data_IF_830988073689
#
_entry.id   IF_830988073689
#
_cell.length_a   1.000
_cell.length_b   1.000
_cell.length_c   1.000
_cell.angle_alpha   90.00
_cell.angle_beta   90.00
_cell.angle_gamma   90.00
#
_symmetry.space_group_name_H-M   'P 1'
#
loop_
_entity.id
_entity.type
_entity.pdbx_description
1 polymer ?
#
# COMPACT_ATOMS: atom_id res chain seq x y z
N UNK A 1 -5.79 -26.92 6.66
CA UNK A 1 -5.12 -26.07 7.85
C UNK A 1 -6.01 -26.45 9.25
N UNK A 2 -5.29 -26.19 10.65
CA UNK A 2 -6.30 -26.45 11.70
C UNK A 2 -7.63 -24.98 12.13
N UNK A 3 -8.83 -25.85 11.97
CA UNK A 3 -9.61 -24.50 11.88
C UNK A 3 -9.00 -23.86 12.74
N UNK A 4 -8.69 -23.74 13.93
CA UNK A 4 -8.10 -22.93 15.26
C UNK A 4 -6.82 -21.83 14.61
N UNK A 5 -5.94 -22.48 13.65
CA UNK A 5 -4.87 -21.41 12.86
C UNK A 5 -5.87 -20.27 12.02
N UNK A 6 -6.83 -20.82 11.34
CA UNK A 6 -7.49 -19.80 10.55
C UNK A 6 -8.13 -19.21 11.29
N UNK A 7 -9.46 -19.35 12.52
CA UNK A 7 -9.48 -18.48 13.12
C UNK A 7 -8.88 -17.35 14.02
N UNK A 8 -7.74 -17.42 14.62
CA UNK A 8 -6.57 -16.91 15.06
C UNK A 8 -6.12 -16.02 14.09
N UNK A 9 -5.95 -16.42 12.64
CA UNK A 9 -5.10 -15.66 11.93
C UNK A 9 -6.34 -14.39 11.50
N UNK A 10 -7.10 -14.63 11.13
CA UNK A 10 -8.66 -13.66 10.94
C UNK A 10 -8.95 -12.69 12.14
N UNK A 11 -9.06 -12.77 12.95
CA UNK A 11 -9.06 -12.08 14.14
C UNK A 11 -7.73 -11.12 14.43
N UNK A 12 -6.32 -12.00 14.73
CA UNK A 12 -5.25 -10.82 14.50
C UNK A 12 -5.08 -10.29 13.14
N UNK A 13 -5.31 -10.45 12.11
CA UNK A 13 -5.13 -9.63 10.69
C UNK A 13 -6.58 -8.35 11.35
N UNK A 14 -7.26 -8.60 11.60
CA UNK A 14 -8.54 -7.61 11.98
C UNK A 14 -7.72 -6.54 13.26
N UNK A 15 -7.13 -6.98 14.46
CA UNK A 15 -6.49 -6.90 15.28
C UNK A 15 -5.00 -5.48 14.98
N UNK A 16 -4.58 -6.45 14.10
CA UNK A 16 -3.56 -5.24 13.76
C UNK A 16 -3.77 -4.16 12.66
N UNK A 17 -4.76 -4.60 11.89
CA UNK A 17 -5.07 -3.45 10.90
C UNK A 17 -5.80 -1.82 11.67
N UNK A 18 -5.82 -2.18 13.05
CA UNK A 18 -6.41 -1.19 13.31
C UNK A 18 -5.18 -0.10 13.48
N UNK A 19 -3.67 -0.78 13.29
CA UNK A 19 -2.59 0.30 13.73
C UNK A 19 -2.47 1.60 12.40
N UNK A 20 -3.02 1.33 11.48
CA UNK A 20 -3.07 1.87 10.04
C UNK A 20 -3.55 3.44 10.27
N UNK A 21 -4.35 2.99 11.51
CA UNK A 21 -4.59 4.78 11.70
C UNK A 21 -4.98 4.99 13.62
N UNK A 22 -3.64 4.13 13.72
CA UNK A 22 -3.21 4.33 15.22
C UNK A 22 -4.03 4.24 16.47
N UNK A 23 -5.22 3.05 16.04
CA UNK A 23 -6.07 2.59 16.88
C UNK A 23 -5.52 1.96 17.41
N UNK A 24 -6.29 1.33 19.14
CA UNK A 24 -6.03 0.48 19.73
C UNK A 24 -7.13 -0.46 19.90
N UNK A 25 -7.06 -1.34 20.22
CA UNK A 25 -8.76 -2.25 20.62
C UNK A 25 -8.44 -2.10 21.81
N UNK A 26 -9.61 -2.21 22.88
CA UNK A 26 -10.38 -2.50 23.99
C UNK A 26 -9.36 -3.62 24.86
N UNK A 27 -8.91 -3.86 26.35
CA UNK A 27 -8.91 -4.33 26.88
C UNK A 27 -9.41 -5.75 27.00
N UNK A 28 -10.89 -5.22 27.05
CA UNK A 28 -11.81 -6.22 27.23
C UNK A 28 -12.49 -6.71 25.78
N UNK A 29 -11.99 -6.14 24.71
CA UNK A 29 -12.10 -7.11 23.34
C UNK A 29 -10.95 -7.85 23.26
N UNK A 30 -9.47 -7.33 23.66
CA UNK A 30 -8.15 -9.03 23.75
C UNK A 30 -8.67 -10.25 24.33
N UNK A 31 -9.56 -9.53 25.61
CA UNK A 31 -10.27 -10.61 26.33
C UNK A 31 -10.76 -11.54 25.84
N UNK A 32 -11.99 -11.25 25.49
CA UNK A 32 -13.02 -11.91 24.95
C UNK A 32 -13.06 -12.98 23.47
N UNK A 33 -11.86 -12.25 22.69
CA UNK A 33 -10.81 -12.41 21.55
C UNK A 33 -10.23 -13.82 22.02
N UNK A 34 -9.68 -13.49 23.00
CA UNK A 34 -8.56 -14.77 23.33
C UNK A 34 -9.74 -16.32 23.77
N UNK A 35 -10.95 -15.99 24.15
CA UNK A 35 -12.27 -17.12 24.32
C UNK A 35 -12.49 -17.09 23.09
N UNK A 36 -12.55 -16.69 21.95
CA UNK A 36 -12.70 -16.92 20.60
C UNK A 36 -11.65 -17.66 19.69
N UNK A 37 -10.40 -17.65 20.11
CA UNK A 37 -9.38 -17.95 19.39
C UNK A 37 -9.27 -19.34 20.57
N UNK A 38 -9.80 -19.65 21.57
CA UNK A 38 -10.07 -20.91 22.06
C UNK A 38 -11.11 -22.38 21.83
N UNK A 39 -11.83 -21.23 20.99
CA UNK A 39 -13.18 -22.04 20.84
C UNK A 39 -14.16 -22.18 21.45
N UNK A 40 -13.83 -21.51 22.57
CA UNK A 40 -15.24 -21.17 23.82
C UNK A 40 -16.50 -20.81 23.24
N UNK A 41 -16.17 -19.81 22.35
CA UNK A 41 -17.41 -18.75 21.52
C UNK A 41 -16.84 -18.77 20.13
N UNK A 42 -18.03 -18.33 19.44
CA UNK A 42 -18.28 -18.06 18.21
C UNK A 42 -18.08 -16.57 17.75
N UNK A 43 -17.59 -16.37 16.41
CA UNK A 43 -17.50 -15.05 15.95
C UNK A 43 -18.72 -14.42 16.04
N UNK A 44 -19.64 -14.98 16.07
CA UNK A 44 -20.65 -14.03 15.92
C UNK A 44 -21.08 -13.81 17.36
N UNK A 45 -21.17 -14.63 18.27
CA UNK A 45 -21.15 -14.16 20.12
C UNK A 45 -20.44 -13.11 20.68
N UNK A 46 -18.86 -13.36 19.79
CA UNK A 46 -18.14 -12.38 20.11
C UNK A 46 -18.11 -11.03 19.58
N UNK A 47 -18.83 -10.70 18.44
CA UNK A 47 -19.80 -9.79 17.85
C UNK A 47 -21.21 -9.31 18.96
N UNK A 48 -21.71 -9.93 19.47
CA UNK A 48 -22.69 -9.78 20.25
C UNK A 48 -22.55 -9.34 21.48
N UNK A 49 -21.49 -10.09 22.33
CA UNK A 49 -20.70 -9.70 23.43
C UNK A 49 -20.21 -7.79 23.22
N UNK A 50 -19.84 -7.91 22.28
CA UNK A 50 -18.92 -6.49 21.95
C UNK A 50 -20.24 -5.73 21.46
N UNK A 51 -21.10 -5.66 21.15
CA UNK A 51 -21.96 -4.67 20.96
C UNK A 51 -22.87 -4.71 21.91
N UNK A 52 -22.64 -5.43 22.88
CA UNK A 52 -23.59 -5.36 24.16
C UNK A 52 -23.15 -4.77 25.18
N UNK A 53 -21.09 -4.80 25.50
CA UNK A 53 -20.70 -4.26 26.48
C UNK A 53 -20.85 -3.13 25.82
N UNK A 54 -20.69 -2.17 24.36
CA UNK A 54 -20.54 -1.06 24.47
C UNK A 54 -22.10 0.38 24.18
N UNK A 55 -23.28 -0.73 24.10
CA UNK A 55 -24.46 -0.32 24.71
C UNK A 55 -25.26 0.44 26.16
N UNK A 56 -23.92 -0.98 26.94
CA UNK A 56 -24.75 -0.59 27.78
C UNK A 56 -23.25 0.27 29.04
N UNK A 57 -22.38 0.74 28.08
CA UNK A 57 -21.10 1.83 28.49
C UNK A 57 -21.13 2.75 27.70
N UNK A 58 -21.71 3.91 27.84
CA UNK A 58 -21.11 5.12 26.86
C UNK A 58 -19.70 5.55 26.96
N UNK A 59 -19.33 5.36 25.70
CA UNK A 59 -17.70 5.31 25.31
C UNK A 59 -17.17 6.44 25.91
N UNK A 60 -16.31 6.34 26.73
CA UNK A 60 -15.02 7.08 27.25
C UNK A 60 -14.04 7.01 26.07
N UNK A 61 -13.65 6.11 25.51
CA UNK A 61 -12.62 6.38 24.56
C UNK A 61 -13.66 5.42 23.23
N UNK A 62 -14.01 6.72 22.13
CA UNK A 62 -14.83 6.36 21.05
C UNK A 62 -14.02 6.01 20.09
N UNK A 63 -13.00 6.16 19.91
CA UNK A 63 -11.89 5.24 19.19
C UNK A 63 -11.38 3.59 19.26
N UNK A 64 -11.91 3.01 20.51
CA UNK A 64 -11.72 1.91 21.10
C UNK A 64 -12.73 0.87 20.74
N UNK A 65 -14.03 1.75 20.73
CA UNK A 65 -15.76 1.27 20.26
C UNK A 65 -15.28 0.80 18.42
N UNK A 66 -14.59 1.85 17.92
CA UNK A 66 -14.69 1.71 16.65
C UNK A 66 -13.44 0.61 15.97
N UNK A 67 -12.23 0.33 16.69
CA UNK A 67 -11.34 -0.51 16.45
C UNK A 67 -11.77 -1.97 16.61
N UNK A 68 -13.10 -2.42 17.86
CA UNK A 68 -13.36 -3.72 18.10
C UNK A 68 -14.21 -4.25 17.20
N UNK A 69 -14.73 -3.10 16.90
CA UNK A 69 -16.20 -3.44 15.68
C UNK A 69 -15.13 -3.82 14.84
N UNK A 70 -14.67 -3.21 14.25
CA UNK A 70 -13.90 -3.10 12.70
C UNK A 70 -13.07 -4.52 12.71
N UNK A 71 -12.24 -4.59 13.78
CA UNK A 71 -11.70 -5.90 13.85
C UNK A 71 -12.24 -7.44 13.57
N UNK A 72 -13.65 -7.36 14.50
CA UNK A 72 -14.48 -8.60 14.11
C UNK A 72 -15.34 -8.32 12.59
N UNK A 73 -15.47 -7.35 12.24
CA UNK A 73 -16.23 -7.17 10.82
C UNK A 73 -15.14 -7.56 9.74
N UNK A 74 -13.68 -7.57 9.71
CA UNK A 74 -12.54 -8.00 8.95
C UNK A 74 -12.55 -9.37 9.31
N UNK A 75 -12.73 -9.63 10.37
CA UNK A 75 -12.59 -11.58 10.46
C UNK A 75 -13.85 -12.01 10.16
N UNK A 76 -15.10 -11.87 10.08
CA UNK A 76 -16.27 -12.02 9.64
C UNK A 76 -15.98 -12.11 7.72
N UNK A 77 -15.27 -10.49 7.26
CA UNK A 77 -15.05 -10.42 5.76
C UNK A 77 -14.05 -11.70 5.78
N UNK A 78 -12.95 -11.99 6.19
CA UNK A 78 -12.01 -13.08 5.77
C UNK A 78 -12.45 -14.36 6.24
N UNK A 79 -13.39 -14.62 7.15
CA UNK A 79 -13.60 -16.30 7.29
C UNK A 79 -14.41 -16.82 5.99
N UNK A 80 -15.53 -15.83 5.02
CA UNK A 80 -15.80 -15.66 4.11
C UNK A 80 -15.08 -16.42 2.86
N UNK A 81 -15.09 -17.28 1.75
CA UNK A 81 -14.34 -17.18 0.96
C UNK A 81 -15.02 -16.72 -0.72
N UNK A 82 -16.79 -16.45 -0.17
CA UNK A 82 -17.02 -15.33 -1.61
C UNK A 82 -16.35 -14.17 -2.22
N UNK A 83 -15.89 -13.94 -3.22
CA UNK A 83 -15.10 -13.30 -3.84
C UNK A 83 -15.32 -12.42 -4.83
N UNK A 84 -15.51 -11.47 -5.45
CA UNK A 84 -15.79 -10.19 -6.61
C UNK A 84 -14.43 -9.58 -7.57
N UNK A 85 -14.01 -9.66 -7.90
CA UNK A 85 -12.66 -8.73 -8.12
C UNK A 85 -13.90 -7.59 -8.95
N UNK A 86 -14.58 -6.47 -7.95
CA UNK A 86 -15.31 -5.42 -8.67
C UNK A 86 -15.10 -3.96 -7.90
N UNK A 87 -15.04 -3.26 -8.62
CA UNK A 87 -15.84 -1.96 -7.95
C UNK A 87 -16.35 -2.13 -6.81
N UNK A 88 -17.61 -2.59 -6.85
CA UNK A 88 -18.85 -3.01 -6.09
C UNK A 88 -18.64 -3.31 -4.99
N UNK A 89 -17.07 -4.51 -5.28
CA UNK A 89 -16.93 -5.02 -3.58
C UNK A 89 -16.23 -4.42 -3.25
N UNK A 90 -15.76 -3.63 -3.55
CA UNK A 90 -14.66 -2.71 -2.89
C UNK A 90 -15.38 -1.74 -1.96
N UNK A 91 -16.89 -1.14 -2.34
CA UNK A 91 -17.36 -0.17 -1.76
C UNK A 91 -17.94 -1.16 -1.02
N UNK A 92 -18.57 -1.87 -0.87
CA UNK A 92 -19.42 -3.26 -0.54
C UNK A 92 -18.15 -3.14 1.19
N UNK A 93 -17.16 -3.87 1.00
CA UNK A 93 -16.43 -3.99 2.31
C UNK A 93 -16.23 -2.74 3.03
N UNK A 94 -15.99 -1.88 2.43
CA UNK A 94 -15.71 -0.19 3.00
C UNK A 94 -17.47 -0.14 4.10
N UNK A 95 -18.15 -0.54 3.18
CA UNK A 95 -19.70 -0.48 3.95
C UNK A 95 -19.75 -1.52 4.88
N UNK A 96 -19.59 -2.55 4.57
CA UNK A 96 -19.35 -3.61 5.91
C UNK A 96 -18.79 -2.79 7.16
N UNK A 97 -17.25 -2.88 6.68
CA UNK A 97 -16.91 -2.01 7.63
C UNK A 97 -16.65 -0.75 8.89
N UNK A 98 -17.63 -0.33 7.88
CA UNK A 98 -18.01 1.54 8.77
C UNK A 98 -19.19 1.29 9.12
N UNK A 99 -20.50 0.87 8.36
CA UNK A 99 -21.71 0.68 8.78
C UNK A 99 -21.78 1.21 10.32
N UNK A 100 -22.94 2.34 11.10
CA UNK A 100 -22.42 2.53 11.91
C UNK A 100 -21.54 3.47 13.03
N UNK A 101 -20.47 3.74 12.03
CA UNK A 101 -19.32 3.97 12.40
C UNK A 101 -18.68 5.29 11.75
N UNK A 102 -19.21 5.55 10.69
CA UNK A 102 -18.87 6.89 9.46
C UNK A 102 -20.78 7.47 9.02
N UNK A 103 -20.50 8.59 8.56
CA UNK A 103 -21.43 9.12 7.73
C UNK A 103 -21.96 8.76 6.75
N UNK A 104 -20.91 8.15 5.80
CA UNK A 104 -20.83 8.05 4.53
C UNK A 104 -20.36 6.69 4.34
N UNK A 105 -20.69 5.52 4.58
CA UNK A 105 -19.44 3.85 4.48
C UNK A 105 -20.42 3.01 3.16
N UNK A 106 -18.84 3.42 2.08
CA UNK A 106 -19.76 3.13 0.95
C UNK A 106 -19.51 3.61 -0.39
N UNK A 107 -19.73 4.91 0.42
CA UNK A 107 -19.58 6.14 -0.45
C UNK A 107 -18.63 6.58 -0.71
N UNK A 108 -18.30 7.06 -2.26
CA UNK A 108 -16.88 7.89 -2.91
C UNK A 108 -16.76 8.98 -2.29
N UNK A 109 -15.87 9.43 -1.30
CA UNK A 109 -15.66 11.18 -1.05
C UNK A 109 -15.99 11.86 -2.25
N UNK A 110 -16.51 13.60 -2.47
CA UNK A 110 -17.32 14.12 -2.62
C UNK A 110 -15.98 15.63 -2.58
N UNK A 111 -15.09 15.48 -1.85
CA UNK A 111 -13.59 16.56 -1.98
C UNK A 111 -12.74 16.02 -2.13
N UNK A 112 -12.06 17.04 -2.11
CA UNK A 112 -10.35 16.73 -2.28
C UNK A 112 -9.42 17.33 -1.24
N UNK A 113 -8.79 16.05 -0.49
CA UNK A 113 -7.88 16.65 0.63
C UNK A 113 -6.76 16.19 0.94
N UNK A 114 -6.03 16.14 1.71
CA UNK A 114 -4.73 15.86 1.93
C UNK A 114 -4.45 15.15 3.35
N UNK A 115 -3.47 14.45 3.80
CA UNK A 115 -3.11 13.72 4.79
C UNK A 115 -1.41 14.31 5.23
N UNK A 116 -1.53 14.83 6.20
CA UNK A 116 0.17 14.89 6.74
C UNK A 116 0.73 13.82 6.94
N UNK A 117 1.59 12.80 6.01
CA UNK A 117 2.29 11.82 6.19
C UNK A 117 4.03 11.85 7.43
N UNK A 118 3.50 11.01 8.24
CA UNK A 118 4.75 11.00 9.00
C UNK A 118 6.51 10.95 8.31
N UNK A 119 6.13 9.56 7.24
CA UNK A 119 7.30 8.95 6.89
C UNK A 119 7.70 10.45 5.41
N UNK A 120 7.08 10.99 5.51
CA UNK A 120 7.33 12.68 4.39
C UNK A 120 7.52 13.50 5.12
N UNK A 121 8.21 13.43 6.21
CA UNK A 121 8.19 14.84 7.34
C UNK A 121 6.94 15.92 6.97
N UNK A 122 5.48 15.52 7.58
CA UNK A 122 4.69 15.83 7.16
C UNK A 122 4.17 16.53 6.08
N UNK A 123 4.77 16.13 4.52
CA UNK A 123 4.21 16.16 3.32
C UNK A 123 3.10 14.98 3.29
N UNK A 124 2.73 15.41 1.98
CA UNK A 124 1.33 14.56 1.61
C UNK A 124 1.45 13.67 0.15
N UNK A 125 0.73 12.66 -0.26
CA UNK A 125 0.66 12.33 -1.53
C UNK A 125 -0.34 13.01 -2.31
N UNK A 126 -0.22 13.26 -3.10
CA UNK A 126 -1.42 13.93 -4.06
C UNK A 126 -2.39 11.95 -4.24
N UNK A 127 -3.70 12.63 -3.76
CA UNK A 127 -4.71 11.97 -4.27
C UNK A 127 -5.48 11.93 -5.60
N UNK A 128 -6.00 10.87 -5.47
CA UNK A 128 -6.91 11.53 -7.03
C UNK A 128 -8.18 12.52 -7.03
N UNK A 129 -8.07 12.89 -7.97
CA UNK A 129 -9.56 14.42 -7.97
C UNK A 129 -10.57 13.18 -7.63
N UNK A 130 -11.40 14.17 -6.62
CA UNK A 130 -13.05 13.42 -6.16
C UNK A 130 -13.89 13.44 -7.47
N UNK A 131 -13.65 14.14 -8.58
CA UNK A 131 -14.82 14.27 -9.63
C UNK A 131 -14.33 13.22 -10.52
N UNK A 132 -12.91 12.25 -10.56
CA UNK A 132 -12.54 11.07 -11.17
C UNK A 132 -12.27 10.11 -10.81
N UNK A 133 -13.24 9.68 -9.40
CA UNK A 133 -12.56 8.59 -8.63
C UNK A 133 -13.33 7.31 -9.39
N UNK A 134 -14.78 7.66 -9.77
CA UNK A 134 -15.37 6.26 -10.23
C UNK A 134 -14.98 6.09 -11.45
N UNK A 135 -14.28 6.47 -12.33
CA UNK A 135 -13.96 6.26 -13.83
C UNK A 135 -12.05 5.55 -13.53
N UNK A 136 -11.53 6.71 -12.46
CA UNK A 136 -10.59 5.75 -12.24
C UNK A 136 -10.16 4.38 -11.81
N UNK A 137 -10.91 4.14 -11.16
CA UNK A 137 -11.52 2.85 -10.25
C UNK A 137 -11.70 1.93 -11.22
N UNK A 138 -12.88 2.55 -11.82
CA UNK A 138 -13.13 1.12 -12.99
C UNK A 138 -11.86 1.00 -14.06
N UNK A 139 -11.56 2.54 -14.57
CA UNK A 139 -10.63 2.03 -15.29
C UNK A 139 -8.92 0.74 -14.84
N UNK A 140 -8.43 1.39 -13.34
CA UNK A 140 -7.75 0.14 -12.94
C UNK A 140 -7.95 -1.16 -12.86
N UNK A 141 -9.20 -1.20 -12.17
CA UNK A 141 -9.90 -2.52 -11.93
C UNK A 141 -10.65 -3.36 -13.25
N UNK A 142 -10.50 -2.88 -14.91
CA UNK A 142 -10.49 -3.41 -15.80
C UNK A 142 -9.34 -3.70 -16.81
N UNK A 143 -8.14 -3.08 -16.08
CA UNK A 143 -6.67 -3.21 -16.63
C UNK A 143 -6.16 -4.23 -15.89
N UNK A 144 -6.68 -4.35 -14.29
CA UNK A 144 -6.42 -5.58 -13.49
C UNK A 144 -6.64 -6.69 -13.91
N UNK A 145 -8.41 -6.65 -14.54
CA UNK A 145 -8.99 -7.56 -15.35
C UNK A 145 -8.30 -8.32 -16.44
N UNK A 146 -7.70 -7.52 -17.24
CA UNK A 146 -7.14 -8.09 -18.84
C UNK A 146 -5.76 -8.26 -18.22
N UNK A 147 -5.22 -8.11 -17.02
CA UNK A 147 -3.75 -8.46 -16.93
C UNK A 147 -3.55 -9.98 -16.81
N UNK A 148 -2.48 -10.65 -17.36
CA UNK A 148 -2.11 -11.76 -17.24
C UNK A 148 -0.94 -12.49 -16.35
N UNK A 149 -1.63 -13.10 -15.69
CA UNK A 149 -0.46 -13.30 -14.87
C UNK A 149 0.51 -14.74 -15.71
N UNK A 150 -0.25 -15.26 -16.36
CA UNK A 150 0.67 -16.45 -17.41
C UNK A 150 2.28 -16.35 -17.69
N UNK A 151 2.64 -16.94 -17.60
CA UNK A 151 4.14 -17.51 -17.61
C UNK A 151 5.25 -16.06 -16.74
N UNK A 152 4.84 -15.31 -16.19
CA UNK A 152 5.48 -14.41 -15.43
C UNK A 152 6.61 -15.15 -14.03
N UNK A 153 7.21 -14.63 -13.56
CA UNK A 153 8.26 -15.21 -12.47
C UNK A 153 7.58 -15.01 -11.22
N UNK A 154 7.35 -15.37 -10.14
CA UNK A 154 7.27 -14.90 -9.08
C UNK A 154 7.59 -13.20 -8.94
N UNK A 155 8.98 -12.98 -8.84
CA UNK A 155 9.52 -11.37 -8.99
C UNK A 155 8.41 -10.34 -9.47
N UNK A 156 7.95 -11.06 -10.79
CA UNK A 156 7.22 -9.86 -11.37
C UNK A 156 5.54 -9.99 -11.28
N UNK A 157 5.75 -11.16 -10.37
CA UNK A 157 3.81 -10.81 -10.03
C UNK A 157 4.27 -10.52 -8.87
N UNK A 158 4.88 -9.82 -8.14
CA UNK A 158 5.12 -9.77 -6.55
C UNK A 158 5.27 -7.88 -7.43
N UNK A 159 6.39 -7.48 -8.46
CA UNK A 159 5.89 -6.36 -8.86
C UNK A 159 4.74 -5.76 -9.35
N UNK A 160 4.17 -6.68 -10.23
CA UNK A 160 2.82 -6.27 -10.57
C UNK A 160 1.94 -6.07 -9.17
N UNK A 161 2.12 -6.67 -8.59
CA UNK A 161 0.90 -6.38 -7.43
C UNK A 161 1.11 -5.23 -6.52
N UNK A 162 2.58 -5.32 -6.65
CA UNK A 162 2.87 -4.02 -5.77
C UNK A 162 2.56 -2.49 -6.43
N UNK A 163 2.67 -2.41 -7.69
CA UNK A 163 1.92 -1.28 -8.50
C UNK A 163 0.13 -1.71 -8.20
N UNK A 164 -0.14 -2.37 -8.70
CA UNK A 164 -1.68 -2.65 -8.68
C UNK A 164 -2.01 -2.17 -7.28
N UNK A 165 -1.70 -2.29 -6.42
CA UNK A 165 -2.47 -1.93 -4.89
C UNK A 165 -1.50 -0.12 -4.54
N UNK A 166 -1.16 -0.13 -4.82
CA UNK A 166 -0.11 1.61 -4.71
C UNK A 166 -1.27 2.07 -5.57
N UNK A 167 -1.62 2.04 -6.44
CA UNK A 167 -2.22 2.46 -7.55
C UNK A 167 -3.98 2.68 -7.37
N UNK A 168 -4.46 1.87 -6.54
CA UNK A 168 -5.82 1.84 -5.96
C UNK A 168 -5.79 2.12 -4.59
N UNK A 169 -4.41 2.66 -4.05
CA UNK A 169 -4.71 3.07 -2.44
C UNK A 169 -4.67 4.77 -2.92
N UNK A 170 -3.84 4.98 -4.19
CA UNK A 170 -3.48 6.22 -4.38
C UNK A 170 -4.88 7.13 -5.05
N UNK A 171 -5.57 6.44 -5.60
CA UNK A 171 -7.25 7.21 -5.50
C UNK A 171 -7.83 7.22 -4.05
N UNK A 172 -7.57 7.17 -3.21
CA UNK A 172 -8.33 7.44 -2.02
C UNK A 172 -9.72 7.98 -1.75
N UNK A 173 -10.13 6.55 -2.20
CA UNK A 173 -11.46 6.37 -3.17
C UNK A 173 -12.72 7.21 -1.59
N UNK A 174 -12.66 6.63 -0.48
CA UNK A 174 -13.49 7.19 1.04
C UNK A 174 -12.70 8.31 1.70
N UNK A 175 -13.68 9.05 2.37
CA UNK A 175 -13.30 9.85 3.11
C UNK A 175 -12.33 9.49 4.19
N UNK A 176 -12.44 8.30 5.03
CA UNK A 176 -11.89 7.30 6.24
C UNK A 176 -11.87 6.33 5.21
N UNK A 177 -10.74 5.13 6.25
CA UNK A 177 -10.66 3.34 6.29
C UNK A 177 -10.08 3.57 5.05
N UNK A 178 -9.52 4.19 4.37
CA UNK A 178 -9.17 3.52 2.99
C UNK A 178 -7.82 2.43 2.73
N UNK A 179 -6.88 2.58 4.13
CA UNK A 179 -5.96 1.23 3.93
C UNK A 179 -6.62 -0.01 4.66
N UNK A 180 -7.37 0.52 5.76
CA UNK A 180 -8.08 -1.12 6.01
C UNK A 180 -8.94 -1.71 5.04
N UNK A 181 -9.86 -0.75 4.37
CA UNK A 181 -10.69 -1.47 3.11
C UNK A 181 -9.67 -2.42 2.17
N UNK A 182 -8.90 -1.60 1.63
CA UNK A 182 -7.96 -1.76 0.52
C UNK A 182 -6.98 -3.09 1.21
N UNK A 183 -6.48 -3.17 2.10
CA UNK A 183 -6.09 -4.34 2.51
C UNK A 183 -6.64 -5.67 2.47
N UNK A 184 -8.16 -5.55 3.34
CA UNK A 184 -8.66 -6.77 3.28
C UNK A 184 -9.53 -7.33 2.04
N UNK A 185 -9.60 -5.55 0.88
CA UNK A 185 -9.95 -6.12 -0.57
C UNK A 185 -8.99 -6.93 -1.19
N UNK A 186 -7.83 -6.61 -0.67
CA UNK A 186 -6.24 -6.92 -1.20
C UNK A 186 -6.04 -8.46 -0.97
N UNK A 187 -6.30 -8.40 0.42
CA UNK A 187 -6.04 -10.24 1.17
C UNK A 187 -7.12 -10.83 0.42
N UNK A 188 -8.44 -11.07 -0.14
CA UNK A 188 -9.65 -11.52 -0.67
C UNK A 188 -8.95 -11.52 -2.22
N UNK A 189 -8.76 -10.19 -2.71
CA UNK A 189 -7.92 -10.42 -4.50
C UNK A 189 -6.75 -11.90 -4.29
N UNK A 190 -5.68 -11.84 -3.64
CA UNK A 190 -4.40 -12.71 -3.60
C UNK A 190 -4.99 -14.14 -3.50
N UNK A 191 -6.11 -14.37 -2.53
CA UNK A 191 -6.82 -15.58 -2.06
C UNK A 191 -7.17 -15.73 -3.12
N UNK A 192 -8.18 -14.99 -4.12
CA UNK A 192 -8.39 -15.59 -4.99
C UNK A 192 -7.53 -15.59 -6.80
N UNK A 193 -6.52 -15.31 -6.23
CA UNK A 193 -5.17 -15.72 -7.40
C UNK A 193 -4.44 -16.81 -7.16
N UNK A 194 -4.90 -17.68 -5.64
CA UNK A 194 -4.63 -18.88 -5.17
C UNK A 194 -3.08 -18.97 -4.11
N UNK A 195 -2.95 -17.67 -3.60
CA UNK A 195 -2.08 -17.15 -2.77
C UNK A 195 -2.01 -17.59 -1.58
N UNK A 196 -1.66 -18.63 -0.68
CA UNK A 196 -1.78 -18.14 0.46
C UNK A 196 -1.54 -17.09 1.36
N UNK A 197 -1.86 -16.42 2.61
CA UNK A 197 -1.81 -15.13 2.77
C UNK A 197 -2.09 -15.20 4.39
N UNK A 198 -1.84 -16.48 5.06
CA UNK A 198 -2.73 -16.68 6.19
C UNK A 198 -1.27 -16.62 6.62
N UNK A 199 -0.48 -15.99 7.05
CA UNK A 199 0.77 -15.44 7.50
C UNK A 199 0.51 -14.08 8.69
N UNK A 200 1.10 -14.00 9.75
CA UNK A 200 0.90 -13.07 10.26
C UNK A 200 1.68 -11.06 10.20
N UNK A 201 1.66 -11.27 8.82
CA UNK A 201 2.55 -9.83 8.04
C UNK A 201 1.55 -8.88 8.18
N UNK A 202 0.46 -9.26 8.19
CA UNK A 202 -0.49 -7.72 8.10
C UNK A 202 -0.87 -7.49 9.67
N UNK A 203 -1.17 -8.71 10.48
CA UNK A 203 -1.50 -8.38 11.94
C UNK A 203 -0.07 -7.87 12.25
N UNK A 204 1.37 -8.09 12.40
CA UNK A 204 2.44 -7.39 12.80
C UNK A 204 2.85 -6.13 12.46
N UNK A 205 2.44 -6.04 10.83
CA UNK A 205 2.96 -4.91 9.86
C UNK A 205 2.07 -4.11 9.36
N UNK A 206 0.99 -3.92 9.60
CA UNK A 206 -0.19 -3.39 9.05
C UNK A 206 0.58 -1.87 9.25
N UNK A 207 1.33 -1.23 10.08
CA UNK A 207 1.61 0.17 9.98
C UNK A 207 2.89 0.65 8.69
N UNK A 208 3.67 -0.77 8.58
CA UNK A 208 4.87 -0.82 7.93
C UNK A 208 4.17 -0.89 6.25
N UNK A 209 2.88 -1.65 6.45
CA UNK A 209 2.30 -1.98 4.69
C UNK A 209 1.57 -0.24 4.53
N UNK A 210 0.85 0.19 5.32
CA UNK A 210 0.25 1.89 5.28
C UNK A 210 1.58 2.82 4.42
N UNK A 211 2.50 3.12 5.20
CA UNK A 211 3.58 3.74 5.25
C UNK A 211 4.48 3.06 3.91
N UNK A 212 4.74 2.03 3.23
CA UNK A 212 4.84 1.89 2.38
C UNK A 212 4.02 2.05 0.83
N UNK A 213 2.68 2.04 1.12
CA UNK A 213 1.65 2.80 0.14
C UNK A 213 2.09 4.01 -0.31
N UNK A 214 2.09 4.91 0.96
CA UNK A 214 2.80 6.38 0.90
C UNK A 214 4.03 6.56 0.16
N UNK A 215 5.21 5.69 0.52
CA UNK A 215 6.13 5.85 -0.09
C UNK A 215 6.02 5.45 -1.52
N UNK A 216 5.26 4.55 -1.94
CA UNK A 216 5.16 4.32 -3.47
C UNK A 216 4.53 5.11 -4.29
N UNK A 217 4.10 6.21 -3.80
CA UNK A 217 3.01 6.84 -4.35
C UNK A 217 3.57 8.44 -4.17
N UNK A 218 4.67 8.77 -3.37
CA UNK A 218 5.12 9.85 -3.67
C UNK A 218 6.55 10.27 -4.22
N UNK A 219 6.56 11.40 -4.69
CA UNK A 219 7.59 12.35 -5.91
C UNK A 219 7.59 13.71 -5.21
N UNK A 220 8.67 14.28 -4.68
CA UNK A 220 9.27 15.43 -4.68
C UNK A 220 10.38 15.77 -5.25
N UNK A 221 10.19 15.89 -6.67
CA UNK A 221 11.31 16.54 -7.90
C UNK A 221 11.74 17.20 -7.52
N UNK A 222 11.94 18.46 -6.97
CA UNK A 222 12.70 19.32 -5.69
C UNK A 222 13.82 19.09 -4.94
N UNK A 223 13.22 18.43 -4.39
CA UNK A 223 14.02 17.33 -3.20
C UNK A 223 14.49 16.13 -3.38
N UNK A 224 14.63 15.62 -5.25
CA UNK A 224 15.25 14.35 -5.73
C UNK A 224 14.66 13.47 -4.83
N UNK A 225 13.55 13.18 -4.44
CA UNK A 225 12.58 12.01 -4.02
C UNK A 225 11.87 11.63 -5.01
N UNK A 226 11.78 10.19 -4.82
CA UNK A 226 10.91 9.70 -6.08
C UNK A 226 10.31 8.57 -5.09
N UNK A 227 9.12 8.00 -5.79
CA UNK A 227 8.32 6.88 -5.23
C UNK A 227 8.99 6.09 -5.37
N UNK A 228 8.63 5.15 -3.84
CA UNK A 228 9.53 4.13 -4.36
C UNK A 228 9.03 2.80 -3.42
N UNK A 229 8.33 1.61 -4.51
CA UNK A 229 8.18 0.23 -4.26
C UNK A 229 8.49 -0.19 -3.68
N UNK A 230 10.08 -0.36 -3.61
CA UNK A 230 10.62 -1.26 -2.92
C UNK A 230 10.92 -1.75 -1.55
N UNK A 231 9.76 -1.03 -0.65
CA UNK A 231 9.33 -1.43 0.57
C UNK A 231 8.24 -2.13 0.31
N UNK A 232 6.84 -2.01 -0.33
CA UNK A 232 5.71 -2.56 -0.45
C UNK A 232 5.85 -3.85 -1.35
N UNK A 233 7.29 -3.99 -1.73
CA UNK A 233 7.77 -5.68 -2.53
C UNK A 233 8.47 -5.90 -1.44
N UNK A 234 9.23 -5.44 -0.11
CA UNK A 234 9.86 -6.39 0.74
C UNK A 234 8.23 -6.78 1.59
N UNK A 235 7.37 -6.02 1.85
CA UNK A 235 6.06 -6.53 2.46
C UNK A 235 5.30 -8.12 1.72
N UNK A 236 5.44 -7.56 0.61
CA UNK A 236 4.85 -8.70 -0.01
C UNK A 236 5.37 -9.69 -0.12
N UNK A 237 6.51 -10.01 -0.36
CA UNK A 237 7.73 -10.98 -0.17
C UNK A 237 7.74 -11.61 1.05
N UNK A 238 7.13 -10.93 1.83
CA UNK A 238 7.21 -11.95 3.32
C UNK A 238 5.92 -12.49 3.58
N UNK A 239 4.42 -11.86 3.05
CA UNK A 239 3.30 -12.02 2.69
C UNK A 239 3.26 -13.18 2.11
N UNK A 240 3.86 -13.46 0.74
CA UNK A 240 3.50 -14.14 -0.55
C UNK A 240 4.38 -15.28 -0.14
N UNK A 241 5.77 -14.91 0.33
CA UNK A 241 6.42 -16.28 0.00
C UNK A 241 7.05 -16.43 1.69
N UNK A 242 6.84 -16.10 2.35
CA UNK A 242 7.19 -16.20 4.21
C UNK A 242 8.62 -16.08 4.13
N UNK A 243 8.95 -14.56 3.37
CA UNK A 243 10.64 -14.32 3.52
C UNK A 243 10.12 -13.62 4.91
N UNK A 244 11.66 -13.22 5.22
CA UNK A 244 12.11 -12.70 6.76
C UNK A 244 12.11 -11.08 6.94
N UNK A 245 12.27 -10.46 5.64
CA UNK A 245 12.49 -9.22 5.41
C UNK A 245 12.57 -8.46 6.79
N UNK A 246 13.04 -7.68 7.20
CA UNK A 246 13.06 -6.81 8.38
C UNK A 246 12.19 -5.21 7.85
N UNK A 247 11.11 -5.07 8.36
CA UNK A 247 10.16 -4.10 7.98
C UNK A 247 10.08 -3.09 9.46
N UNK A 248 10.96 -2.17 9.23
CA UNK A 248 11.05 -0.84 10.00
C UNK A 248 10.84 0.17 9.55
N UNK A 249 9.61 1.03 10.45
CA UNK A 249 8.80 2.01 9.71
C UNK A 249 10.05 3.20 9.69
N UNK A 250 10.97 3.22 10.10
CA UNK A 250 12.13 4.03 10.63
C UNK A 250 12.88 4.52 9.00
N UNK A 251 13.06 3.35 8.17
CA UNK A 251 13.52 3.18 6.99
C UNK A 251 13.02 4.00 6.07
N UNK A 252 11.62 3.60 6.30
CA UNK A 252 10.77 4.76 5.15
C UNK A 252 10.65 6.23 5.31
N UNK A 253 11.37 6.49 5.90
CA UNK A 253 11.37 8.21 6.16
C UNK A 253 11.85 9.02 5.41
N UNK A 254 11.80 10.01 4.62
CA UNK A 254 12.58 10.42 3.80
C UNK A 254 13.70 11.35 4.52
N UNK A 255 13.52 12.02 5.57
CA UNK A 255 14.89 12.11 6.60
C UNK A 255 15.98 11.29 6.92
N UNK A 256 15.62 9.72 7.64
CA UNK A 256 16.16 9.35 7.52
C UNK A 256 17.34 8.27 6.79
N UNK A 257 16.69 8.69 5.06
CA UNK A 257 17.71 8.40 4.01
C UNK A 257 18.91 8.87 4.54
N UNK A 258 20.03 8.09 5.17
CA UNK A 258 21.25 8.16 4.21
C UNK A 258 21.20 7.37 3.30
N UNK A 259 21.44 8.04 2.16
CA UNK A 259 21.84 7.17 1.11
C UNK A 259 22.88 6.05 1.31
N UNK A 260 22.33 4.98 1.69
CA UNK A 260 23.25 3.93 1.60
C UNK A 260 22.72 3.54 0.18
N UNK A 261 23.76 3.55 -0.59
CA UNK A 261 24.00 3.01 -2.22
C UNK A 261 23.71 1.85 -1.92
N UNK A 262 22.73 1.15 -2.20
CA UNK A 262 22.45 -0.11 -2.42
C UNK A 262 20.86 -0.56 -3.24
N UNK A 263 20.86 0.80 -4.29
CA UNK A 263 19.86 1.00 -5.35
C UNK A 263 21.02 1.38 -6.35
N UNK A 264 21.71 0.49 -7.34
CA UNK A 264 22.05 0.92 -8.64
C UNK A 264 21.17 2.36 -9.09
N UNK A 265 21.70 3.98 -8.47
CA UNK A 265 20.98 4.77 -8.35
C UNK A 265 20.64 4.97 -9.68
N UNK A 266 19.10 5.83 -10.00
CA UNK A 266 19.02 6.04 -11.91
C UNK A 266 19.69 6.76 -12.49
N UNK A 267 20.69 7.96 -12.00
CA UNK A 267 21.74 8.42 -11.77
C UNK A 267 23.09 7.42 -12.32
N UNK A 268 23.43 6.43 -11.54
CA UNK A 268 24.10 5.07 -12.11
C UNK A 268 24.33 4.53 -13.03
N UNK A 269 22.92 4.00 -13.34
CA UNK A 269 21.99 3.53 -14.49
C UNK A 269 22.08 4.73 -15.95
N UNK A 270 21.78 5.68 -15.88
CA UNK A 270 22.29 6.86 -16.51
C UNK A 270 23.68 7.04 -16.95
N UNK A 271 24.27 6.93 -15.71
CA UNK A 271 25.78 7.18 -16.15
C UNK A 271 26.53 5.91 -16.82
N UNK A 272 26.54 4.44 -16.62
CA UNK A 272 26.50 3.07 -17.38
C UNK A 272 26.33 3.22 -18.63
N UNK A 273 25.27 3.35 -18.96
CA UNK A 273 24.49 3.35 -20.49
C UNK A 273 25.78 4.91 -21.27
N UNK A 274 25.56 5.98 -20.47
CA UNK A 274 26.20 7.25 -21.03
C UNK A 274 27.86 6.38 -21.54
N UNK A 275 28.59 6.01 -20.57
CA UNK A 275 29.54 5.50 -20.36
C UNK A 275 29.83 4.68 -21.43
N UNK A 276 29.09 4.08 -22.10
CA UNK A 276 28.52 2.98 -23.09
C UNK A 276 28.47 3.57 -24.52
N UNK A 277 27.34 4.53 -24.12
CA UNK A 277 27.47 5.13 -25.31
C UNK A 277 26.93 7.05 -25.21
N UNK A 278 28.24 7.49 -25.55
CA UNK A 278 28.27 9.09 -25.32
C UNK A 278 27.37 9.92 -25.77
N UNK A 279 26.75 8.78 -26.88
CA UNK A 279 25.71 10.05 -28.21
C UNK A 279 24.28 9.51 -27.65
N UNK A 280 24.18 9.01 -26.64
CA UNK A 280 22.46 8.62 -26.54
C UNK A 280 22.19 9.70 -26.28
N UNK A 281 20.87 9.97 -27.29
CA UNK A 281 19.72 10.72 -26.81
C UNK A 281 18.65 10.52 -25.72
N UNK A 282 18.02 11.84 -25.23
CA UNK A 282 17.37 11.65 -23.97
C UNK A 282 15.95 10.47 -24.17
N UNK A 283 15.62 10.51 -25.84
CA UNK A 283 14.67 9.31 -25.74
C UNK A 283 15.01 8.24 -25.62
N UNK A 284 16.43 7.47 -26.34
CA UNK A 284 16.89 6.77 -26.19
C UNK A 284 16.91 6.22 -24.83
N UNK A 285 17.50 6.72 -23.88
CA UNK A 285 17.51 6.75 -22.49
C UNK A 285 15.92 6.20 -21.71
N UNK A 286 14.90 6.86 -22.06
CA UNK A 286 14.12 6.75 -22.06
C UNK A 286 13.30 5.70 -22.69
N UNK A 287 13.78 4.78 -23.74
CA UNK A 287 13.29 3.61 -23.99
C UNK A 287 13.95 2.83 -23.22
N UNK A 288 15.46 2.54 -23.31
CA UNK A 288 16.34 1.66 -22.71
C UNK A 288 16.36 1.64 -21.04
N UNK A 289 15.89 2.75 -20.27
CA UNK A 289 15.50 3.00 -18.40
C UNK A 289 14.41 2.50 -18.64
N UNK A 290 13.23 2.95 -19.44
CA UNK A 290 11.84 2.17 -19.21
C UNK A 290 11.16 3.66 -18.05
N UNK A 291 11.97 5.13 -18.49
CA UNK A 291 11.45 6.21 -17.43
C UNK A 291 11.23 7.03 -18.39
N UNK A 292 10.03 8.33 -18.06
CA UNK A 292 9.40 9.43 -19.04
C UNK A 292 10.80 9.94 -19.46
N UNK A 293 10.48 10.51 -20.54
CA UNK A 293 11.30 11.60 -21.01
C UNK A 293 11.67 12.91 -20.09
N UNK A 294 10.45 13.02 -19.46
CA UNK A 294 10.82 14.11 -18.77
C UNK A 294 11.67 13.97 -17.41
N UNK A 295 11.24 12.38 -17.18
CA UNK A 295 12.24 12.02 -15.59
C UNK A 295 13.29 12.21 -15.92
N UNK A 296 13.84 11.32 -17.40
CA UNK A 296 15.18 11.41 -17.43
C UNK A 296 16.00 12.70 -17.36
N UNK A 297 15.32 14.02 -18.57
CA UNK A 297 15.78 15.37 -18.71
C UNK A 297 16.02 15.91 -17.30
N UNK A 298 15.42 15.78 -16.32
CA UNK A 298 15.43 15.95 -14.95
C UNK A 298 16.25 15.39 -13.91
N UNK A 299 16.51 14.14 -14.01
CA UNK A 299 17.76 13.32 -13.70
C UNK A 299 19.30 13.73 -14.67
N UNK A 300 19.18 13.85 -15.68
CA UNK A 300 20.53 14.65 -16.74
C UNK A 300 20.88 15.98 -16.25
N UNK A 301 19.79 16.95 -15.97
CA UNK A 301 20.03 18.53 -14.71
C UNK A 301 20.62 18.28 -13.70
N UNK A 302 20.13 17.00 -12.97
CA UNK A 302 20.81 16.89 -12.06
C UNK A 302 22.06 16.42 -12.14
N UNK A 303 22.45 15.56 -13.07
CA UNK A 303 23.91 15.32 -12.96
C UNK A 303 25.04 16.32 -13.52
N UNK A 304 24.08 16.99 -14.71
CA UNK A 304 25.25 18.47 -15.07
C UNK A 304 25.20 19.45 -13.71
N UNK A 305 24.01 19.90 -12.82
CA UNK A 305 24.60 20.67 -11.73
C UNK A 305 25.37 20.06 -11.10
N UNK A 306 25.52 18.70 -10.61
CA UNK A 306 26.87 17.91 -9.75
C UNK A 306 28.08 17.90 -10.49
N UNK A 307 27.97 18.23 -11.73
CA UNK A 307 29.47 18.58 -12.26
C UNK A 307 30.08 16.99 -12.99
N UNK A 308 29.17 16.10 -12.87
CA UNK A 308 29.12 14.58 -13.08
C UNK A 308 29.32 14.24 -14.49
N UNK A 309 27.95 15.15 -14.74
CA UNK A 309 28.60 14.83 -16.66
C UNK A 309 28.64 16.46 -17.23
N UNK A 310 28.57 16.63 -18.18
CA UNK A 310 28.92 17.78 -19.36
C UNK A 310 28.19 17.18 -20.86
N UNK A 311 27.18 18.11 -21.18
CA UNK A 311 27.24 18.23 -22.77
C UNK A 311 27.88 19.15 -23.52
N UNK A 312 29.12 18.05 -24.94
CA UNK A 312 29.32 18.58 -25.44
C UNK A 312 29.42 18.78 -26.97
N UNK A 313 29.40 19.74 -28.08
CA UNK A 313 29.22 19.56 -29.19
C UNK A 313 28.17 19.80 -29.90
N UNK A 314 27.59 20.98 -28.51
CA UNK A 314 25.77 20.98 -29.13
C UNK A 314 24.68 19.94 -29.15
N UNK A 315 23.55 20.48 -29.87
CA UNK A 315 21.88 19.10 -30.11
C UNK A 315 22.36 18.51 -30.29
N UNK A 316 22.59 18.89 -31.65
CA UNK A 316 22.94 18.50 -33.30
C UNK A 316 23.53 16.91 -33.49
N UNK A 317 24.61 17.14 -32.65
CA UNK A 317 26.20 15.98 -32.59
C UNK A 317 26.94 16.18 -31.52
N UNK A 318 25.80 16.31 -30.30
CA UNK A 318 26.46 16.70 -29.12
C UNK A 318 26.50 14.89 -28.25
N UNK A 319 27.43 14.85 -27.70
CA UNK A 319 27.52 13.76 -26.48
C UNK A 319 28.15 14.19 -25.28
N UNK A 320 27.69 13.02 -24.50
CA UNK A 320 27.51 13.51 -22.70
C UNK A 320 29.37 13.20 -22.49
N UNK A 321 29.95 13.88 -21.71
CA UNK A 321 31.16 13.73 -21.33
C UNK A 321 31.13 13.28 -19.62
N UNK A 322 31.29 12.30 -19.17
CA UNK A 322 31.45 12.20 -17.45
C UNK A 322 33.09 13.04 -17.07
N UNK A 323 32.93 13.63 -16.04
CA UNK A 323 33.47 14.54 -15.12
C UNK A 323 34.15 13.88 -14.41
#
# INVERSE_FOLDING_TARGET
>A
MDDIKIEKYIIETGIGLQDVDKLKNSAYFINETNRYINGEISLDELDSIIASYYKNKPSLEERAEEADKIAIRIAKILSEDSFSFTVGQLLTIHNILFDGLLDHPGELRKYNFSKKEWVLDRDSVTYGDYRELEMTLQYDFELEKKFSYKDLSIDQIIEHLAIFISDLWQIHAFEEGNTRTIAVFFIKYLRSLGFDVSNDTFAKNSWYFRNALVRANYNNVPKGIFEDRSYLIKFLRNLLLGETNILQNRDLRISGAKIETTNVSRESKILSIIKENPCITTEQLSKEIGFSVRTIKSVLKVLENNKQIKRINGKRYGRWLIL
#
